data_IF_777755287692
#
_entry.id   IF_777755287692
#
_cell.length_a   1.000
_cell.length_b   1.000
_cell.length_c   1.000
_cell.angle_alpha   90.00
_cell.angle_beta   90.00
_cell.angle_gamma   90.00
#
_symmetry.space_group_name_H-M   'P 1'
#
loop_
_entity.id
_entity.type
_entity.pdbx_description
1 polymer ?
#
# COMPACT_ATOMS: atom_id res chain seq x y z
N UNK A 1 -15.02 -14.36 8.99
CA UNK A 1 -13.71 -14.86 8.32
C UNK A 1 -12.39 -14.30 9.29
N UNK A 2 -11.99 -14.83 10.47
CA UNK A 2 -11.14 -13.89 11.08
C UNK A 2 -9.61 -14.82 10.47
N UNK A 3 -9.51 -15.95 9.74
CA UNK A 3 -8.18 -16.30 9.25
C UNK A 3 -7.30 -15.52 8.66
N UNK A 4 -5.95 -14.78 9.55
CA UNK A 4 -4.92 -14.16 8.87
C UNK A 4 -4.50 -15.07 7.70
N UNK A 5 -4.47 -14.39 6.90
CA UNK A 5 -3.82 -15.51 5.19
C UNK A 5 -2.28 -15.75 6.10
N UNK A 6 -2.29 -17.17 5.29
CA UNK A 6 -0.40 -17.65 5.86
C UNK A 6 -0.08 -17.32 4.50
N UNK A 7 -0.37 -17.58 2.99
CA UNK A 7 0.65 -17.05 1.90
C UNK A 7 -0.22 -16.19 1.43
N UNK A 8 0.66 -15.35 1.09
CA UNK A 8 0.12 -14.33 -0.14
C UNK A 8 0.93 -13.88 -0.97
N UNK A 9 0.41 -13.75 -2.18
CA UNK A 9 0.95 -13.69 -3.59
C UNK A 9 0.13 -12.58 -3.67
N UNK A 10 1.46 -11.75 -4.72
CA UNK A 10 1.38 -10.32 -5.04
C UNK A 10 1.23 -10.25 -6.78
N UNK A 11 0.55 -9.83 -7.57
CA UNK A 11 0.66 -9.22 -8.90
C UNK A 11 1.53 -7.76 -9.14
N UNK A 12 2.53 -7.66 -9.38
CA UNK A 12 3.21 -6.13 -9.77
C UNK A 12 3.87 -6.09 -8.53
N UNK A 13 4.60 -6.78 -7.85
CA UNK A 13 5.42 -7.36 -7.00
C UNK A 13 6.83 -6.28 -6.96
N UNK A 14 6.94 -5.95 -7.94
CA UNK A 14 8.44 -5.12 -7.96
C UNK A 14 8.11 -3.22 -7.92
N UNK A 15 6.41 -3.00 -8.20
CA UNK A 15 6.04 -1.68 -7.53
C UNK A 15 6.68 -1.40 -6.07
N UNK A 16 7.40 0.34 -6.10
CA UNK A 16 7.71 0.60 -5.20
C UNK A 16 7.12 0.39 -3.75
N UNK A 17 5.70 0.89 -3.66
CA UNK A 17 4.81 0.49 -1.93
C UNK A 17 4.38 -0.81 -2.56
N UNK A 18 3.74 -1.30 -3.74
CA UNK A 18 3.59 -2.66 -3.36
C UNK A 18 5.03 -3.68 -2.64
N UNK A 19 5.92 -3.53 -3.34
CA UNK A 19 7.54 -4.35 -2.48
C UNK A 19 8.04 -4.23 -1.52
N UNK A 20 7.82 -2.79 -0.90
CA UNK A 20 7.94 -2.33 0.78
C UNK A 20 6.75 -3.32 1.21
N UNK A 21 5.32 -3.55 0.78
CA UNK A 21 4.53 -3.64 1.48
C UNK A 21 4.66 -5.26 1.54
N UNK A 22 4.95 -5.88 0.64
CA UNK A 22 5.45 -6.99 0.30
C UNK A 22 6.93 -7.97 1.19
N UNK A 23 7.39 -7.20 1.53
CA UNK A 23 8.89 -6.98 2.00
C UNK A 23 8.74 -7.45 3.51
N UNK A 24 7.64 -5.86 4.09
CA UNK A 24 7.11 -5.93 5.45
C UNK A 24 6.21 -7.05 5.81
N UNK A 25 5.71 -7.60 5.12
CA UNK A 25 4.70 -8.71 4.97
C UNK A 25 5.65 -9.89 5.73
N UNK A 26 6.66 -10.18 5.05
CA UNK A 26 8.01 -11.12 4.29
C UNK A 26 8.28 -11.48 6.07
N UNK A 27 8.39 -9.97 6.67
CA UNK A 27 9.70 -9.74 7.78
C UNK A 27 8.44 -10.04 9.27
N UNK A 28 7.15 -9.49 9.14
CA UNK A 28 5.89 -10.31 9.90
C UNK A 28 5.81 -11.98 10.00
N UNK A 29 6.62 -12.41 8.73
CA UNK A 29 6.47 -13.93 8.64
C UNK A 29 4.99 -14.39 7.86
N UNK A 30 4.83 -13.83 7.14
CA UNK A 30 3.99 -14.49 6.23
C UNK A 30 4.53 -15.01 5.02
N UNK A 31 4.11 -16.49 4.36
CA UNK A 31 4.87 -16.73 3.16
C UNK A 31 4.46 -15.48 2.10
N UNK A 32 5.30 -14.80 1.32
CA UNK A 32 5.44 -13.62 0.24
C UNK A 32 5.70 -14.33 -0.66
N UNK A 33 4.87 -14.09 -1.82
CA UNK A 33 5.62 -14.73 -3.48
C UNK A 33 4.55 -13.39 -4.48
N UNK A 34 5.31 -13.48 -5.28
CA UNK A 34 5.05 -12.62 -6.52
C UNK A 34 5.66 -12.33 -7.86
N UNK A 35 4.66 -11.91 -8.62
CA UNK A 35 4.59 -12.19 -9.86
C UNK A 35 4.97 -10.31 -10.66
N UNK A 36 5.95 -10.26 -11.48
CA UNK A 36 6.04 -8.73 -12.09
C UNK A 36 6.58 -9.08 -13.10
N UNK A 37 6.36 -8.32 -14.43
CA UNK A 37 7.14 -8.04 -15.85
C UNK A 37 8.36 -7.75 -15.76
N UNK A 38 8.83 -6.67 -14.72
CA UNK A 38 9.66 -5.64 -14.13
C UNK A 38 10.53 -6.49 -13.51
N UNK A 39 11.20 -7.74 -12.69
CA UNK A 39 12.23 -8.36 -12.25
C UNK A 39 13.27 -7.97 -12.31
N UNK A 40 13.89 -6.91 -12.15
CA UNK A 40 15.10 -6.35 -11.82
C UNK A 40 15.44 -5.21 -10.51
N UNK A 41 17.01 -5.00 -10.73
CA UNK A 41 17.37 -4.25 -9.33
C UNK A 41 16.60 -2.92 -9.52
N UNK A 42 16.92 -2.54 -8.42
CA UNK A 42 17.32 -2.76 -7.10
C UNK A 42 16.27 -2.88 -6.62
N UNK A 43 15.03 -3.28 -6.85
CA UNK A 43 13.79 -3.73 -5.81
C UNK A 43 13.49 -5.63 -5.91
N UNK A 44 14.08 -6.28 -7.32
CA UNK A 44 14.51 -7.68 -7.02
C UNK A 44 15.14 -8.04 -6.32
N UNK A 45 16.29 -7.39 -6.07
CA UNK A 45 17.38 -7.60 -5.42
C UNK A 45 17.07 -7.30 -3.73
N UNK A 46 15.97 -6.17 -3.21
CA UNK A 46 15.77 -6.03 -2.48
C UNK A 46 15.04 -6.96 -1.81
N UNK A 47 13.69 -7.07 -2.45
CA UNK A 47 12.53 -8.40 -1.77
C UNK A 47 13.49 -9.80 -1.77
N UNK A 48 14.47 -10.10 -2.96
CA UNK A 48 15.12 -11.77 -2.85
C UNK A 48 16.26 -11.55 -1.68
N UNK A 49 17.14 -10.32 -1.22
CA UNK A 49 17.28 -10.38 0.27
C UNK A 49 16.39 -10.51 1.80
N UNK A 50 15.37 -10.98 0.92
CA UNK A 50 14.13 -10.67 2.12
C UNK A 50 13.64 -11.96 1.92
N UNK A 51 14.32 -12.93 0.99
CA UNK A 51 13.79 -14.55 1.05
C UNK A 51 11.87 -14.40 0.48
N UNK A 52 11.75 -13.47 -0.52
CA UNK A 52 10.65 -13.11 -1.23
C UNK A 52 10.73 -14.20 -2.43
N UNK A 53 9.84 -14.78 -3.16
CA UNK A 53 10.44 -15.48 -4.51
C UNK A 53 9.38 -14.75 -5.49
N UNK A 54 10.30 -14.33 -6.39
CA UNK A 54 9.99 -13.67 -7.78
C UNK A 54 10.00 -14.62 -8.75
N UNK A 55 8.72 -14.12 -9.60
CA UNK A 55 8.49 -14.90 -10.89
C UNK A 55 8.58 -13.67 -11.85
N UNK A 56 9.25 -13.96 -12.95
CA UNK A 56 9.23 -12.90 -14.00
C UNK A 56 7.98 -12.96 -15.41
N UNK A 57 7.40 -12.21 -15.18
CA UNK A 57 6.46 -11.99 -16.00
C UNK A 57 4.45 -12.61 -15.16
N UNK A 58 3.53 -12.59 -16.22
CA UNK A 58 2.02 -12.83 -15.26
C UNK A 58 1.38 -13.97 -15.85
N UNK A 59 2.13 -15.08 -15.84
CA UNK A 59 1.79 -16.04 -16.32
C UNK A 59 0.88 -17.00 -15.61
N UNK A 60 -0.57 -17.49 -15.56
CA UNK A 60 -1.85 -17.98 -15.08
C UNK A 60 -1.50 -19.16 -14.26
N UNK A 61 -0.39 -20.31 -14.83
CA UNK A 61 0.09 -21.35 -14.31
C UNK A 61 1.23 -21.56 -13.42
N UNK A 62 2.02 -19.66 -12.92
CA UNK A 62 3.10 -19.58 -12.06
C UNK A 62 2.00 -19.24 -10.55
N UNK A 63 0.81 -18.90 -10.73
CA UNK A 63 0.01 -18.63 -9.37
C UNK A 63 -0.28 -19.66 -8.67
N UNK A 64 1.15 -19.68 -7.57
CA UNK A 64 0.64 -20.85 -6.51
C UNK A 64 -0.39 -20.71 -5.73
N UNK A 65 -0.89 -21.93 -5.01
CA UNK A 65 -1.40 -21.89 -3.85
C UNK A 65 -1.66 -21.05 -2.83
N UNK A 66 -2.22 -19.62 -3.20
CA UNK A 66 -2.28 -18.47 -1.81
C UNK A 66 -3.44 -18.73 -1.40
N UNK A 67 -3.35 -17.95 0.00
CA UNK A 67 -4.54 -17.60 0.59
C UNK A 67 -5.49 -16.05 0.34
N UNK A 68 -4.50 -15.23 -0.44
CA UNK A 68 -4.73 -14.04 -1.09
C UNK A 68 -3.92 -13.67 -1.90
N UNK A 69 -4.26 -13.14 -2.88
CA UNK A 69 -3.88 -12.60 -4.03
C UNK A 69 -4.10 -11.10 -3.88
N UNK A 70 -3.04 -10.10 -3.73
CA UNK A 70 -2.92 -8.53 -3.74
C UNK A 70 -2.20 -8.64 -5.32
N UNK A 71 -3.15 -7.27 -5.94
CA UNK A 71 -3.54 -7.14 -7.36
C UNK A 71 -3.09 -5.33 -7.22
N UNK A 72 -1.91 -4.91 -7.52
CA UNK A 72 -1.15 -4.03 -8.06
C UNK A 72 -2.14 -2.74 -8.68
N UNK A 73 -2.20 -1.48 -8.83
CA UNK A 73 -2.97 -0.81 -9.21
C UNK A 73 -2.01 -0.71 -11.00
N UNK A 74 -1.14 -1.02 -10.99
CA UNK A 74 -0.58 -0.59 -12.10
C UNK A 74 -1.12 -2.21 -13.43
N UNK A 75 -1.92 -2.91 -12.53
CA UNK A 75 -2.34 -4.41 -12.97
C UNK A 75 -4.13 -3.67 -13.94
N UNK A 76 -4.07 -4.65 -15.04
CA UNK A 76 -5.78 -4.56 -15.65
C UNK A 76 -6.48 -5.49 -16.36
N UNK A 77 -7.44 -5.26 -16.67
CA UNK A 77 -8.30 -6.32 -17.40
C UNK A 77 -7.33 -7.04 -18.54
N UNK A 78 -7.35 -7.83 -19.15
CA UNK A 78 -6.56 -8.27 -20.41
C UNK A 78 -4.91 -9.02 -19.84
N UNK A 79 -4.73 -8.82 -18.83
CA UNK A 79 -3.20 -9.95 -18.04
C UNK A 79 -3.94 -10.91 -17.73
N UNK A 80 -2.99 -11.87 -18.36
CA UNK A 80 -3.43 -13.14 -18.01
C UNK A 80 -3.45 -13.57 -16.98
N UNK A 81 -2.62 -13.53 -16.13
CA UNK A 81 -2.70 -13.48 -14.19
C UNK A 81 -4.30 -12.68 -13.57
N UNK A 82 -4.36 -11.58 -14.09
CA UNK A 82 -5.21 -11.15 -13.34
C UNK A 82 -6.83 -11.69 -13.88
N UNK A 83 -6.63 -12.22 -15.05
CA UNK A 83 -8.11 -13.17 -15.44
C UNK A 83 -8.31 -14.34 -15.31
N UNK A 84 -6.56 -15.18 -14.76
CA UNK A 84 -6.63 -16.48 -14.09
C UNK A 84 -7.57 -16.68 -12.74
N UNK A 85 -7.00 -15.31 -12.17
CA UNK A 85 -7.56 -14.98 -10.64
C UNK A 85 -8.44 -14.64 -10.67
N UNK A 86 -9.85 -13.92 -11.20
CA UNK A 86 -10.53 -13.72 -11.78
C UNK A 86 -11.84 -15.12 -11.73
N UNK A 87 -11.21 -15.92 -12.88
CA UNK A 87 -11.69 -17.00 -13.61
C UNK A 87 -11.69 -18.31 -12.24
N UNK A 88 -11.14 -18.35 -11.55
CA UNK A 88 -11.02 -19.09 -10.46
C UNK A 88 -11.21 -18.70 -9.63
N UNK A 89 -11.96 -17.47 -9.38
CA UNK A 89 -12.52 -16.91 -8.14
C UNK A 89 -11.71 -16.63 -6.98
N UNK A 90 -10.12 -16.58 -6.79
CA UNK A 90 -9.38 -16.83 -5.95
C UNK A 90 -9.58 -15.90 -5.50
N UNK A 91 -9.65 -15.57 -3.85
CA UNK A 91 -9.21 -14.20 -3.13
C UNK A 91 -8.71 -13.35 -3.35
N UNK A 92 -8.79 -12.22 -3.78
CA UNK A 92 -8.31 -11.39 -3.96
C UNK A 92 -8.54 -9.69 -3.10
N UNK A 93 -7.68 -9.07 -3.10
CA UNK A 93 -8.10 -7.41 -2.78
C UNK A 93 -6.60 -6.64 -3.26
N UNK A 94 -7.06 -5.52 -3.39
CA UNK A 94 -5.99 -4.30 -3.64
C UNK A 94 -4.98 -4.07 -2.56
N UNK A 95 -3.88 -3.68 -2.69
CA UNK A 95 -2.95 -3.50 -1.29
C UNK A 95 -3.42 -2.94 -0.30
N UNK A 96 -4.10 -1.50 -0.41
CA UNK A 96 -4.63 -1.08 0.24
C UNK A 96 -6.15 -1.73 0.79
N UNK A 97 -6.27 -2.26 0.57
CA UNK A 97 -7.28 -3.45 0.82
C UNK A 97 -6.82 -4.10 2.26
N UNK A 98 -5.77 -4.36 1.63
CA UNK A 98 -5.18 -5.45 2.93
C UNK A 98 -4.64 -4.84 3.89
N UNK A 99 -4.31 -3.87 3.77
CA UNK A 99 -3.30 -3.00 4.81
C UNK A 99 -4.41 -2.53 5.94
N UNK A 100 -5.54 -2.19 4.94
CA UNK A 100 -6.72 -2.06 5.88
C UNK A 100 -7.71 -3.37 6.40
N UNK A 101 -7.57 -4.51 6.18
CA UNK A 101 -7.72 -5.56 6.70
C UNK A 101 -6.95 -5.80 7.81
N UNK A 102 -5.54 -6.13 7.42
CA UNK A 102 -4.64 -6.59 8.29
C UNK A 102 -3.85 -6.29 8.92
N UNK A 103 -3.79 -4.70 9.10
CA UNK A 103 -2.39 -3.99 9.37
C UNK A 103 -3.36 -2.57 10.03
N UNK A 104 -3.99 -2.19 9.92
CA UNK A 104 -4.82 -0.74 10.09
C UNK A 104 -5.67 -0.63 11.00
N UNK A 105 -6.49 -1.96 11.55
CA UNK A 105 -7.30 -1.92 12.08
C UNK A 105 -7.20 -1.97 14.08
N UNK A 106 -8.11 -1.32 14.19
CA UNK A 106 -7.14 -1.10 15.71
C UNK A 106 -6.19 -0.39 15.93
N UNK A 107 -5.34 0.92 15.25
CA UNK A 107 -4.73 1.34 15.53
C UNK A 107 -5.01 2.89 15.26
N UNK A 108 -4.36 3.72 15.91
CA UNK A 108 -4.33 5.06 15.32
C UNK A 108 -3.36 5.51 14.25
N UNK A 109 -4.42 5.46 13.21
CA UNK A 109 -3.41 5.51 11.77
C UNK A 109 -3.67 7.08 11.70
N UNK A 110 -2.60 7.54 11.30
CA UNK A 110 -1.58 8.74 11.04
C UNK A 110 -1.73 8.84 9.20
N UNK A 111 -2.61 9.97 8.18
CA UNK A 111 -2.40 9.42 7.28
C UNK A 111 -2.00 11.24 6.53
N UNK A 112 -0.68 11.46 6.48
CA UNK A 112 0.05 12.35 5.61
C UNK A 112 -0.65 12.25 4.09
N UNK A 113 -1.37 13.18 3.36
CA UNK A 113 -1.49 13.73 2.04
C UNK A 113 -1.09 14.97 1.72
N UNK A 114 -1.64 15.31 0.21
CA UNK A 114 -1.35 16.59 -0.66
C UNK A 114 -0.98 16.18 -1.71
N UNK A 115 -1.20 17.17 -2.65
CA UNK A 115 -0.47 17.45 -3.78
C UNK A 115 1.15 16.94 -3.53
N UNK A 116 1.71 17.46 -3.28
CA UNK A 116 3.42 17.99 -2.51
C UNK A 116 3.89 17.66 -1.13
N UNK A 117 4.94 17.02 -1.33
CA UNK A 117 5.61 16.59 0.09
C UNK A 117 5.45 15.71 0.87
N UNK A 118 4.18 14.52 0.57
CA UNK A 118 4.00 13.53 1.14
C UNK A 118 4.84 12.38 1.98
N UNK A 119 5.96 12.22 1.06
CA UNK A 119 6.89 11.39 1.41
C UNK A 119 7.61 12.24 2.17
N UNK A 120 8.42 13.69 2.25
CA UNK A 120 8.78 13.92 3.13
C UNK A 120 8.00 14.14 4.61
N UNK A 121 7.28 14.44 4.53
CA UNK A 121 6.29 14.74 6.07
C UNK A 121 6.00 13.53 6.89
N UNK A 122 6.40 12.05 5.68
CA UNK A 122 5.83 11.04 6.49
C UNK A 122 6.69 10.45 6.86
N UNK A 123 7.79 10.94 6.46
CA UNK A 123 9.06 10.19 6.51
C UNK A 123 9.61 10.99 8.14
N UNK A 124 9.50 12.29 8.04
CA UNK A 124 10.06 13.19 9.72
C UNK A 124 9.03 12.55 10.83
N UNK A 125 7.33 12.47 10.38
CA UNK A 125 6.78 12.51 11.38
C UNK A 125 7.13 10.36 11.82
N UNK A 126 7.35 9.76 10.81
CA UNK A 126 7.48 8.51 11.42
C UNK A 126 8.85 8.49 12.16
N UNK A 127 9.98 9.06 11.81
CA UNK A 127 11.76 9.50 12.85
C UNK A 127 10.90 9.91 13.80
N UNK A 128 9.92 11.27 14.20
CA UNK A 128 9.52 11.60 14.99
C UNK A 128 9.17 10.89 16.47
N UNK A 129 8.30 10.11 15.86
CA UNK A 129 7.59 8.58 16.45
C UNK A 129 8.53 7.64 16.79
N UNK A 130 9.87 7.62 16.00
CA UNK A 130 10.61 6.32 16.37
C UNK A 130 11.55 6.90 17.38
N UNK A 131 12.09 8.21 17.35
CA UNK A 131 12.86 8.93 18.18
C UNK A 131 12.05 8.90 19.35
N UNK A 132 11.03 9.28 19.60
CA UNK A 132 10.52 9.01 20.98
C UNK A 132 9.63 7.66 21.45
N UNK A 133 10.30 6.62 20.94
CA UNK A 133 10.35 5.13 21.60
C UNK A 133 9.36 4.91 21.38
N UNK A 134 7.97 5.57 20.36
CA UNK A 134 6.81 4.51 19.91
C UNK A 134 6.50 3.72 19.17
N UNK A 135 7.67 3.63 18.67
CA UNK A 135 8.05 2.28 17.62
C UNK A 135 6.79 2.15 16.34
N UNK A 136 6.71 3.10 15.41
CA UNK A 136 5.60 3.09 14.71
C UNK A 136 5.51 1.87 13.52
N UNK A 137 4.26 1.64 13.19
CA UNK A 137 4.64 0.95 11.86
C UNK A 137 4.42 2.12 11.03
N UNK A 138 4.58 1.79 9.62
CA UNK A 138 4.85 3.03 8.76
C UNK A 138 4.51 2.53 7.38
N UNK A 139 4.20 3.42 6.24
CA UNK A 139 4.38 3.11 5.12
C UNK A 139 4.41 4.45 4.29
N UNK A 140 5.77 4.60 3.78
CA UNK A 140 6.26 5.80 2.97
C UNK A 140 6.57 5.31 1.34
N UNK A 141 6.63 6.52 0.74
CA UNK A 141 6.56 6.03 -1.01
C UNK A 141 7.86 6.44 -1.18
N UNK A 142 8.63 5.88 -0.51
CA UNK A 142 10.37 5.85 -0.37
C UNK A 142 10.73 5.22 0.30
N UNK A 143 12.35 5.21 0.34
CA UNK A 143 13.44 4.75 1.17
C UNK A 143 14.01 5.34 2.72
N UNK A 144 13.45 6.48 3.09
CA UNK A 144 14.08 7.02 4.18
C UNK A 144 15.28 6.75 4.43
N UNK A 145 16.45 7.09 4.46
CA UNK A 145 17.92 6.76 4.77
C UNK A 145 18.07 6.53 6.58
N UNK A 146 17.46 7.35 6.65
CA UNK A 146 17.67 6.91 8.29
C UNK A 146 16.55 6.23 8.94
N UNK A 147 15.27 5.51 8.12
CA UNK A 147 14.82 4.11 8.66
C UNK A 147 14.85 2.90 8.01
N UNK A 148 15.81 3.14 6.68
CA UNK A 148 16.15 1.96 5.97
C UNK A 148 15.60 1.28 5.33
N UNK A 149 14.20 1.71 5.36
CA UNK A 149 13.15 0.68 4.44
C UNK A 149 11.55 1.69 4.22
N UNK A 150 10.90 1.60 3.30
CA UNK A 150 9.78 2.37 2.96
C UNK A 150 8.73 2.03 3.48
N UNK A 151 8.77 0.60 4.01
CA UNK A 151 6.98 0.07 4.59
C UNK A 151 7.79 -0.53 6.21
N UNK A 152 7.23 -0.58 7.43
CA UNK A 152 7.59 -1.70 8.32
C UNK A 152 5.94 -1.90 9.13
N UNK A 153 5.56 -3.31 9.54
CA UNK A 153 4.72 -3.66 10.03
C UNK A 153 4.66 -3.97 11.82
N UNK A 154 5.09 -2.98 12.44
CA UNK A 154 5.11 -3.34 13.77
C UNK A 154 3.95 -3.09 14.11
N UNK A 155 4.37 -4.08 15.81
CA UNK A 155 3.03 -4.29 16.80
C UNK A 155 2.82 -3.15 17.68
N UNK A 156 2.18 -2.04 16.98
CA UNK A 156 2.37 -0.74 17.35
C UNK A 156 0.83 -0.50 17.50
N UNK A 157 0.40 0.40 18.23
CA UNK A 157 -0.62 1.45 18.56
C UNK A 157 -0.86 2.51 17.21
N UNK A 158 0.32 2.51 16.83
CA UNK A 158 0.50 3.74 15.37
C UNK A 158 0.92 3.49 14.64
N UNK A 159 -0.16 3.70 13.27
CA UNK A 159 0.48 3.51 12.19
C UNK A 159 1.04 4.74 10.93
N UNK A 160 1.67 4.95 10.49
CA UNK A 160 1.96 6.48 9.90
C UNK A 160 2.21 6.10 8.23
N UNK A 161 1.47 6.52 7.85
CA UNK A 161 0.85 6.41 5.91
C UNK A 161 0.95 7.14 5.29
N UNK A 162 1.80 7.43 3.89
CA UNK A 162 1.80 8.20 2.95
C UNK A 162 -0.09 8.04 2.20
N UNK A 163 -0.55 8.96 2.27
CA UNK A 163 -1.60 9.13 1.23
C UNK A 163 -2.06 9.56 0.22
N UNK A 164 -2.02 8.49 -0.99
CA UNK A 164 -1.64 8.89 -2.44
C UNK A 164 -2.97 8.77 -2.73
N UNK A 165 -3.41 10.21 -3.60
CA UNK A 165 -4.35 10.15 -4.49
C UNK A 165 -4.85 9.50 -5.55
N UNK A 166 -4.14 8.44 -5.80
CA UNK A 166 -3.65 7.73 -7.18
C UNK A 166 -5.18 6.67 -6.69
N UNK A 167 -6.37 6.41 -8.13
CA UNK A 167 -7.17 5.20 -7.63
C UNK A 167 -6.30 3.59 -7.16
N UNK A 168 -6.90 2.98 -6.49
CA UNK A 168 -6.64 1.42 -5.59
C UNK A 168 -6.43 0.58 -6.61
N UNK A 169 -7.18 -0.08 -7.74
CA UNK A 169 -6.35 -1.25 -9.06
C UNK A 169 -7.96 -0.64 -9.98
N UNK A 170 -7.62 -1.66 -11.23
CA UNK A 170 -8.40 -1.48 -12.06
C UNK A 170 -9.99 -1.63 -11.60
N UNK A 171 -10.22 -2.08 -10.89
CA UNK A 171 -11.67 -2.94 -10.03
C UNK A 171 -11.82 -1.11 -8.85
N UNK A 172 -11.35 -1.25 -8.59
CA UNK A 172 -11.51 0.31 -7.42
C UNK A 172 -10.63 1.65 -7.93
N UNK A 173 -11.59 2.80 -8.62
CA UNK A 173 -11.40 4.10 -8.77
C UNK A 173 -11.28 5.07 -7.72
N UNK A 174 -11.18 4.61 -6.47
CA UNK A 174 -11.35 5.25 -5.54
C UNK A 174 -9.56 5.53 -5.32
N UNK A 175 -9.35 6.88 -4.64
CA UNK A 175 -8.25 7.38 -3.74
C UNK A 175 -7.79 6.75 -3.32
N UNK A 176 -6.25 5.29 -2.85
CA UNK A 176 -5.75 4.41 -2.50
C UNK A 176 -6.46 5.05 -0.34
N UNK A 177 -6.14 6.44 -0.37
CA UNK A 177 -5.84 7.22 0.96
C UNK A 177 -7.65 6.53 1.86
N UNK A 178 -8.62 6.24 1.07
CA UNK A 178 -9.90 6.04 1.34
C UNK A 178 -10.31 4.94 2.16
N UNK A 179 -9.55 4.08 2.08
CA UNK A 179 -8.83 2.69 3.02
C UNK A 179 -8.26 2.74 3.90
N UNK A 180 -7.51 3.64 4.40
CA UNK A 180 -6.65 4.10 5.74
C UNK A 180 -7.42 4.23 6.97
N UNK A 181 -8.24 4.21 7.08
CA UNK A 181 -9.43 4.35 8.27
C UNK A 181 -8.20 5.54 9.10
N UNK A 182 -8.43 6.46 8.73
CA UNK A 182 -8.00 7.69 9.35
C UNK A 182 -8.06 8.21 10.89
N UNK A 183 -7.62 8.23 11.33
CA UNK A 183 -7.97 8.89 12.55
C UNK A 183 -7.16 10.64 12.86
N UNK A 184 -5.86 10.93 12.30
CA UNK A 184 -5.05 11.71 11.84
C UNK A 184 -5.33 12.08 10.85
N UNK A 185 -5.43 12.90 9.86
CA UNK A 185 -4.88 13.44 8.84
C UNK A 185 -4.26 14.70 8.69
N UNK A 186 -3.06 14.95 7.66
CA UNK A 186 -2.44 15.85 7.42
C UNK A 186 -2.35 15.94 6.28
N UNK A 187 -3.14 17.07 5.62
CA UNK A 187 -3.02 17.77 4.28
C UNK A 187 -2.06 18.78 3.77
N UNK A 188 -0.74 18.62 3.40
CA UNK A 188 -0.04 19.76 2.89
C UNK A 188 -0.13 20.78 1.91
N UNK A 189 -0.89 20.13 1.02
CA UNK A 189 -1.43 20.83 -0.09
C UNK A 189 -2.51 20.51 -1.02
N UNK A 190 -3.42 21.46 -1.46
CA UNK A 190 -4.11 20.73 -2.39
C UNK A 190 -4.51 21.92 -3.78
N UNK A 191 -2.85 20.79 -5.14
CA UNK A 191 -2.93 21.62 -5.76
C UNK A 191 -3.52 21.03 -7.00
N UNK A 192 -3.07 21.10 -8.51
CA UNK A 192 -4.01 20.67 -10.06
C UNK A 192 -2.61 19.94 -10.28
N UNK A 193 -3.02 18.52 -9.99
CA UNK A 193 -1.55 17.64 -10.69
C UNK A 193 -2.15 16.15 -10.80
N UNK A 194 -1.85 15.25 -11.63
CA UNK A 194 -2.06 14.33 -12.03
C UNK A 194 -3.18 13.89 -12.62
N UNK A 195 -2.84 15.27 -14.40
CA UNK A 195 -3.85 15.21 -15.58
C UNK A 195 -4.44 13.74 -15.96
N UNK A 196 -3.47 12.80 -15.63
CA UNK A 196 -4.13 11.20 -16.29
C UNK A 196 -4.71 10.66 -15.25
N UNK A 197 -5.51 11.03 -14.73
CA UNK A 197 -6.29 10.63 -13.70
C UNK A 197 -7.11 11.69 -13.13
N UNK A 198 -7.32 12.89 -12.82
CA UNK A 198 -8.13 13.63 -12.98
C UNK A 198 -8.07 15.17 -13.96
N UNK A 199 -9.67 15.30 -14.04
CA UNK A 199 -9.86 16.30 -15.24
C UNK A 199 -9.66 17.62 -14.50
N UNK A 200 -9.87 17.74 -13.32
CA UNK A 200 -9.57 19.25 -12.66
C UNK A 200 -9.33 19.36 -11.62
N UNK A 201 -9.21 20.22 -10.27
CA UNK A 201 -8.65 20.96 -9.63
C UNK A 201 -9.70 20.19 -8.36
N UNK A 202 -11.22 20.39 -9.33
CA UNK A 202 -12.92 20.09 -8.04
C UNK A 202 -12.96 18.53 -8.24
N UNK A 203 -12.46 17.90 -9.05
CA UNK A 203 -12.27 16.56 -9.13
C UNK A 203 -11.35 15.84 -7.78
N UNK A 204 -9.75 16.33 -7.88
CA UNK A 204 -9.16 16.03 -6.74
C UNK A 204 -9.81 16.53 -5.39
N UNK A 205 -10.11 18.07 -5.02
CA UNK A 205 -10.86 18.67 -3.94
C UNK A 205 -11.85 17.41 -3.60
N UNK A 206 -12.16 16.73 -4.64
CA UNK A 206 -13.76 15.76 -4.35
C UNK A 206 -13.22 14.35 -3.78
N UNK A 207 -12.14 13.71 -3.95
CA UNK A 207 -11.50 12.76 -4.05
C UNK A 207 -11.01 12.85 -2.03
N UNK A 208 -10.66 14.23 -1.82
CA UNK A 208 -10.05 14.70 -0.38
C UNK A 208 -11.20 14.73 0.70
N UNK A 209 -12.51 15.31 -0.34
CA UNK A 209 -13.14 15.77 0.74
C UNK A 209 -14.08 14.03 1.13
N UNK A 210 -14.38 12.99 0.13
CA UNK A 210 -14.16 11.44 0.83
C UNK A 210 -13.30 11.21 1.78
N UNK A 211 -11.90 11.74 1.90
CA UNK A 211 -10.96 11.41 3.14
C UNK A 211 -11.70 12.06 4.34
N UNK A 212 -11.98 13.10 4.37
CA UNK A 212 -12.11 14.02 5.15
C UNK A 212 -13.31 13.25 6.17
N UNK A 213 -14.49 12.75 5.02
CA UNK A 213 -15.55 12.21 5.26
C UNK A 213 -15.51 10.93 6.34
N UNK A 214 -14.53 10.39 6.30
CA UNK A 214 -14.03 9.36 7.17
C UNK A 214 -12.98 9.35 8.33
N UNK A 215 -12.87 10.70 8.61
CA UNK A 215 -12.28 10.82 9.73
C UNK A 215 -13.11 11.02 10.85
N UNK A 216 -12.75 10.20 12.17
CA UNK A 216 -13.82 10.11 13.16
C UNK A 216 -14.04 11.29 13.59
N UNK A 217 -15.42 11.61 14.56
CA UNK A 217 -15.53 12.78 15.32
C UNK A 217 -14.38 13.33 16.22
N UNK A 218 -14.04 12.72 16.87
CA UNK A 218 -12.75 12.82 17.47
C UNK A 218 -11.48 12.73 16.68
N UNK A 219 -11.15 12.69 15.66
CA UNK A 219 -10.42 12.83 14.83
C UNK A 219 -9.41 14.18 14.96
N UNK A 220 -8.50 14.03 13.82
CA UNK A 220 -8.24 15.61 13.58
C UNK A 220 -7.97 15.57 12.60
N UNK A 221 -7.78 16.89 11.73
CA UNK A 221 -7.38 17.12 10.21
C UNK A 221 -6.82 18.42 10.45
#
# INVERSE_FOLDING_TARGET
>A
MNDTPQHVHFLGICGTAMGSVAAAMKDKGFKVTGQDDNVYPPMSTFLESKGVALTQGFKPDDIPPADLIVIGNAMSRGNAAVEAVLNRKLLYLSMPETLRHFVLRGRHNLVVTGTHGKTTTTSILAWIFESAGLEPGYLIGGIPSNLGQGACLRDSKYFIIEGDEYDTAFFDKRSKFVHYLPELVIVNNIEFDHADIYRDLDEIKTSFRRLLNIVPSEGMV
#
